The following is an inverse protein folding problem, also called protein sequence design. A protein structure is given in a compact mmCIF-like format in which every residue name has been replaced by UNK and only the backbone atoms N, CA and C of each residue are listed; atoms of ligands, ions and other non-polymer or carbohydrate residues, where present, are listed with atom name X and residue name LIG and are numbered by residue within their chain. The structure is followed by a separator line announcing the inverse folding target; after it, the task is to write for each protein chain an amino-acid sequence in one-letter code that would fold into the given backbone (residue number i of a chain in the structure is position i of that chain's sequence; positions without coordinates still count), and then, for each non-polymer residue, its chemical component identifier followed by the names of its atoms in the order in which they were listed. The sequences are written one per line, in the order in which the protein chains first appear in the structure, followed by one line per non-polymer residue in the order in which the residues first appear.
data_IF_107622929632
#
_entry.id   IF_107622929632
#
_cell.length_a   1.000
_cell.length_b   1.000
_cell.length_c   1.000
_cell.angle_alpha   90.00
_cell.angle_beta   90.00
_cell.angle_gamma   90.00
#
_symmetry.space_group_name_H-M   'P 1'
#
loop_
_entity.id
_entity.type
_entity.pdbx_description
1 polymer ?
#
# COMPACT_ATOMS: atom_id res chain seq x y z
N UNK A 1 -40.24 30.56 -5.40
CA UNK A 1 -39.72 29.46 -4.39
C UNK A 1 -38.53 28.15 -4.40
N UNK A 2 -38.74 27.46 -5.41
CA UNK A 2 -38.09 26.52 -5.62
C UNK A 2 -36.51 26.69 -5.56
N UNK A 3 -35.90 27.68 -5.95
CA UNK A 3 -34.60 28.03 -5.92
C UNK A 3 -33.77 27.88 -4.94
N UNK A 4 -34.56 28.66 -3.65
CA UNK A 4 -34.13 29.14 -2.44
C UNK A 4 -34.16 27.77 -1.86
N UNK A 5 -34.98 27.07 -1.71
CA UNK A 5 -34.82 25.66 -0.67
C UNK A 5 -33.64 24.80 -1.65
N UNK A 6 -33.37 24.71 -2.73
CA UNK A 6 -32.62 24.26 -3.26
C UNK A 6 -31.26 24.73 -2.91
N UNK A 7 -30.96 25.85 -2.46
CA UNK A 7 -29.83 26.34 -2.21
C UNK A 7 -29.33 26.20 -1.00
N UNK A 8 -30.26 26.66 0.22
CA UNK A 8 -30.22 26.15 1.29
C UNK A 8 -30.17 24.75 1.47
N UNK A 9 -30.65 23.67 0.67
CA UNK A 9 -30.47 22.41 1.11
C UNK A 9 -29.00 21.50 0.66
N UNK A 10 -28.75 22.85 -0.10
CA UNK A 10 -26.76 22.59 -0.81
C UNK A 10 -25.59 23.48 0.10
N UNK A 11 -26.33 24.29 1.11
CA UNK A 11 -25.56 24.81 2.22
C UNK A 11 -25.46 23.43 3.33
N UNK A 12 -26.52 23.36 3.15
CA UNK A 12 -26.83 22.19 4.89
C UNK A 12 -26.06 21.22 4.74
N UNK A 13 -26.29 20.73 3.22
CA UNK A 13 -25.46 19.42 2.74
C UNK A 13 -23.76 19.46 3.42
N UNK A 14 -23.56 20.78 2.55
CA UNK A 14 -22.36 21.56 2.17
C UNK A 14 -21.40 21.64 3.96
N UNK A 15 -22.01 21.98 4.77
CA UNK A 15 -21.71 22.16 5.84
C UNK A 15 -21.69 20.64 6.79
N UNK A 16 -22.26 19.62 6.62
CA UNK A 16 -22.54 18.53 6.99
C UNK A 16 -21.03 17.89 6.23
N UNK A 17 -20.58 17.79 5.40
CA UNK A 17 -19.67 17.42 4.28
C UNK A 17 -18.55 18.18 5.47
N UNK A 18 -18.36 19.26 5.55
CA UNK A 18 -17.36 19.94 5.94
C UNK A 18 -17.10 19.26 7.44
N UNK A 19 -17.66 18.98 8.53
CA UNK A 19 -17.97 18.96 9.55
C UNK A 19 -17.44 17.51 9.54
N UNK A 20 -17.70 16.54 8.71
CA UNK A 20 -17.42 15.18 8.77
C UNK A 20 -16.00 15.11 8.03
N UNK A 21 -15.47 15.95 7.26
CA UNK A 21 -14.16 15.89 6.97
C UNK A 21 -13.31 16.27 7.97
N UNK A 22 -13.61 17.31 9.09
CA UNK A 22 -13.20 17.81 10.10
C UNK A 22 -12.63 16.57 11.12
N UNK A 23 -14.22 16.32 11.14
CA UNK A 23 -13.91 15.01 12.30
C UNK A 23 -13.23 14.06 11.96
N UNK A 24 -13.00 13.19 10.48
CA UNK A 24 -12.04 12.55 10.12
C UNK A 24 -10.64 13.23 9.89
N UNK A 25 -10.31 14.07 10.19
CA UNK A 25 -8.69 14.55 10.13
C UNK A 25 -8.71 14.84 11.03
N UNK A 26 -9.43 14.93 12.48
CA UNK A 26 -8.90 15.26 13.94
C UNK A 26 -9.05 13.91 14.77
N UNK A 27 -9.59 12.55 13.92
CA UNK A 27 -9.55 11.61 14.38
C UNK A 27 -8.41 10.58 13.86
N UNK A 28 -7.94 11.16 12.99
CA UNK A 28 -6.62 10.35 12.00
C UNK A 28 -5.82 11.00 13.15
N UNK A 29 -5.49 12.54 13.31
CA UNK A 29 -4.41 13.10 14.06
C UNK A 29 -4.32 12.73 15.62
N UNK A 30 -5.21 12.58 16.30
CA UNK A 30 -5.49 12.02 17.98
C UNK A 30 -5.78 10.60 18.16
N UNK A 31 -5.18 10.01 16.95
CA UNK A 31 -4.97 8.39 17.14
C UNK A 31 -3.50 8.01 16.35
N UNK A 32 -2.59 7.94 17.50
CA UNK A 32 -1.24 7.62 16.83
C UNK A 32 -1.11 6.26 16.13
N UNK A 33 -2.01 5.36 16.42
CA UNK A 33 -1.97 4.11 15.82
C UNK A 33 -2.64 4.13 14.13
N UNK A 34 -3.73 4.72 13.93
CA UNK A 34 -4.55 5.24 13.20
C UNK A 34 -3.41 5.89 11.72
N UNK A 35 -2.79 6.89 12.28
CA UNK A 35 -2.01 7.99 11.49
C UNK A 35 -0.64 7.01 10.91
N UNK A 36 -0.15 6.13 12.18
CA UNK A 36 1.21 5.18 11.92
C UNK A 36 0.75 4.32 10.69
N UNK A 37 -0.22 3.89 10.59
CA UNK A 37 -1.08 2.49 9.59
C UNK A 37 -1.07 3.40 8.63
N UNK A 38 -1.96 4.70 8.33
CA UNK A 38 -2.03 5.07 7.21
C UNK A 38 -0.52 5.81 6.28
N UNK A 39 -0.22 6.23 6.98
CA UNK A 39 1.38 6.50 6.72
C UNK A 39 2.50 5.54 6.07
N UNK A 40 1.86 4.24 7.00
CA UNK A 40 2.74 2.89 6.43
C UNK A 40 2.18 2.70 5.16
N UNK A 41 0.64 2.49 5.09
CA UNK A 41 -0.02 2.20 4.29
C UNK A 41 0.71 3.08 2.82
N UNK A 42 0.58 4.65 2.24
CA UNK A 42 1.19 5.43 1.40
C UNK A 42 2.32 5.13 1.35
N UNK A 43 3.31 4.76 2.22
CA UNK A 43 4.91 4.26 1.63
C UNK A 43 5.33 2.68 1.77
N UNK A 44 4.16 2.17 1.48
CA UNK A 44 4.12 0.95 0.91
C UNK A 44 3.85 0.74 -0.16
N UNK A 45 3.22 1.53 -0.59
CA UNK A 45 2.40 1.72 -1.89
C UNK A 45 3.06 2.38 -2.75
N UNK A 46 4.72 3.19 -2.40
CA UNK A 46 5.84 3.62 -3.57
C UNK A 46 5.79 2.94 -4.68
N UNK A 47 6.27 1.53 -4.06
CA UNK A 47 6.36 0.59 -4.85
C UNK A 47 5.95 0.00 -5.78
N UNK A 48 4.62 0.51 -5.72
CA UNK A 48 3.38 -0.04 -6.76
C UNK A 48 3.47 0.94 -7.60
N UNK A 49 3.48 2.03 -7.56
CA UNK A 49 3.56 3.40 -8.63
C UNK A 49 4.60 2.95 -9.77
N UNK A 50 5.71 2.31 -9.12
CA UNK A 50 6.90 1.68 -10.71
C UNK A 50 6.08 0.58 -11.52
N UNK A 51 4.63 0.38 -11.13
CA UNK A 51 4.11 -0.74 -12.21
C UNK A 51 4.00 0.20 -13.65
N UNK A 52 3.47 1.13 -13.74
CA UNK A 52 4.34 1.51 -14.90
C UNK A 52 5.58 1.30 -15.38
N UNK A 53 6.43 1.32 -15.09
CA UNK A 53 8.05 0.66 -15.68
C UNK A 53 7.60 -0.47 -16.03
N UNK A 54 7.34 -1.87 -15.34
CA UNK A 54 7.82 -2.98 -15.50
C UNK A 54 7.77 -3.72 -16.33
N UNK A 55 6.81 -3.15 -17.71
CA UNK A 55 7.11 -3.78 -19.07
C UNK A 55 8.11 -2.80 -19.73
N UNK A 56 8.33 -1.97 -19.32
CA UNK A 56 9.23 -1.09 -20.19
C UNK A 56 10.93 -1.68 -19.37
N UNK A 57 10.83 -1.81 -18.13
CA UNK A 57 11.70 -2.45 -17.80
C UNK A 57 12.46 -4.16 -18.27
N UNK A 58 11.27 -5.45 -18.46
CA UNK A 58 10.92 -6.03 -18.85
C UNK A 58 11.81 -6.22 -20.54
N UNK A 59 11.19 -5.25 -20.73
CA UNK A 59 11.62 -5.09 -22.24
C UNK A 59 13.19 -4.59 -22.56
N UNK A 60 13.64 -3.73 -21.55
CA UNK A 60 14.68 -3.30 -22.13
C UNK A 60 16.35 -3.46 -21.49
N UNK A 61 15.65 -4.26 -20.13
CA UNK A 61 16.38 -4.72 -19.39
C UNK A 61 16.68 -6.05 -19.43
N UNK A 62 16.15 -6.90 -19.61
CA UNK A 62 15.38 -8.28 -19.42
C UNK A 62 15.43 -9.34 -20.29
N UNK A 63 14.93 -8.20 -21.64
CA UNK A 63 14.93 -8.82 -23.10
C UNK A 63 13.61 -9.64 -23.73
N UNK A 64 12.80 -9.69 -22.76
CA UNK A 64 10.85 -10.25 -22.86
C UNK A 64 10.26 -8.90 -23.77
N UNK A 65 9.41 -9.70 -24.25
CA UNK A 65 8.83 -9.48 -25.75
C UNK A 65 7.42 -8.60 -24.88
N UNK A 66 7.16 -7.70 -25.19
CA UNK A 66 6.22 -6.74 -24.67
C UNK A 66 5.16 -7.82 -24.18
N UNK A 67 4.48 -8.53 -25.10
CA UNK A 67 3.13 -8.92 -25.39
C UNK A 67 3.45 -10.36 -24.17
N UNK A 68 4.77 -11.08 -24.25
CA UNK A 68 5.06 -12.28 -23.64
C UNK A 68 5.39 -11.80 -22.16
N UNK A 69 6.20 -10.77 -21.19
CA UNK A 69 6.02 -10.20 -20.33
C UNK A 69 4.58 -10.09 -19.63
N UNK A 70 3.59 -9.07 -20.53
CA UNK A 70 2.35 -8.94 -20.21
C UNK A 70 1.73 -10.23 -19.77
N UNK A 71 1.68 -10.84 -20.40
CA UNK A 71 1.01 -11.84 -20.53
C UNK A 71 1.37 -13.10 -19.25
N UNK A 72 2.39 -13.05 -18.76
CA UNK A 72 3.13 -13.98 -18.04
C UNK A 72 2.93 -13.05 -16.28
N UNK A 73 2.90 -11.98 -16.49
CA UNK A 73 2.63 -11.08 -15.45
C UNK A 73 1.66 -10.96 -15.17
N UNK A 74 0.06 -11.08 -15.93
CA UNK A 74 -1.37 -10.93 -16.06
C UNK A 74 -1.36 -12.20 -15.08
N UNK A 75 -0.72 -13.66 -15.30
CA UNK A 75 -0.87 -14.53 -15.09
C UNK A 75 -0.80 -14.89 -13.68
N UNK A 76 0.85 -14.07 -13.11
CA UNK A 76 1.16 -14.54 -11.82
C UNK A 76 0.16 -13.53 -10.91
N UNK A 77 -0.06 -12.35 -11.60
CA UNK A 77 -0.88 -11.26 -10.81
C UNK A 77 -2.10 -11.85 -10.51
N UNK A 78 -3.16 -12.86 -11.56
CA UNK A 78 -4.34 -13.30 -11.13
C UNK A 78 -4.00 -14.47 -9.65
N UNK A 79 -3.05 -15.47 -10.08
CA UNK A 79 -2.48 -16.47 -9.17
C UNK A 79 -2.01 -16.15 -7.75
N UNK A 80 -0.94 -15.06 -7.82
CA UNK A 80 -0.78 -14.92 -6.34
C UNK A 80 -1.25 -13.56 -6.22
N UNK A 81 -1.86 -12.71 -6.72
CA UNK A 81 -2.63 -11.75 -5.96
C UNK A 81 -4.05 -12.11 -5.48
N UNK A 82 -4.48 -13.18 -6.17
CA UNK A 82 -5.50 -14.10 -5.33
C UNK A 82 -5.37 -14.61 -4.18
N UNK A 83 -3.83 -15.56 -4.03
CA UNK A 83 -3.61 -16.13 -3.25
C UNK A 83 -2.81 -14.97 -2.14
N UNK A 84 -2.42 -14.00 -2.34
CA UNK A 84 -1.92 -12.87 -1.38
C UNK A 84 -3.30 -12.35 -0.66
N UNK A 85 -4.26 -12.12 -1.30
CA UNK A 85 -5.56 -11.40 -0.31
C UNK A 85 -5.93 -13.05 0.34
N UNK A 86 -6.14 -13.48 0.14
CA UNK A 86 -6.96 -14.97 1.03
C UNK A 86 -5.67 -14.77 2.28
N UNK A 87 -4.52 -15.29 1.65
CA UNK A 87 -3.39 -15.55 3.20
C UNK A 87 -3.37 -14.21 4.05
N UNK A 88 -2.89 -13.05 3.22
CA UNK A 88 -3.26 -11.80 3.80
C UNK A 88 -4.43 -11.31 5.18
N UNK A 89 -5.19 -11.59 4.63
CA UNK A 89 -7.04 -12.29 4.99
C UNK A 89 -6.51 -13.04 6.84
N UNK A 90 -6.19 -14.48 6.46
CA UNK A 90 -6.61 -15.60 7.14
C UNK A 90 -5.37 -15.36 8.56
N UNK A 91 -4.17 -14.78 7.55
CA UNK A 91 -3.11 -14.42 8.59
C UNK A 91 -3.53 -13.42 9.72
N UNK A 92 -3.58 -12.19 9.17
CA UNK A 92 -4.19 -11.14 9.77
C UNK A 92 -5.06 -11.69 11.12
N UNK A 93 -6.18 -12.31 10.82
CA UNK A 93 -7.31 -12.51 11.62
C UNK A 93 -6.68 -13.44 12.53
N UNK A 94 -5.70 -14.61 12.45
CA UNK A 94 -5.51 -15.36 13.12
C UNK A 94 -3.99 -14.41 14.33
N UNK A 95 -3.47 -13.53 13.74
CA UNK A 95 -2.30 -12.98 14.62
C UNK A 95 -3.32 -11.91 15.13
N UNK A 96 -4.25 -11.10 15.15
CA UNK A 96 -5.25 -10.71 15.63
C UNK A 96 -6.15 -10.62 17.02
N UNK A 97 -6.09 -12.15 17.03
CA UNK A 97 -6.68 -13.29 18.03
C UNK A 97 -5.54 -13.83 18.63
N UNK A 98 -4.31 -13.24 18.62
CA UNK A 98 -3.39 -14.22 19.86
C UNK A 98 -2.37 -13.19 20.02
N UNK A 99 -2.20 -11.97 19.18
CA UNK A 99 -1.26 -10.76 19.59
C UNK A 99 -1.29 -9.81 20.16
N UNK A 100 -1.09 -8.28 20.75
CA UNK A 100 -1.65 -7.23 20.46
C UNK A 100 -0.99 -6.80 19.27
N UNK A 101 -2.38 -5.67 18.54
CA UNK A 101 -1.71 -5.14 17.26
C UNK A 101 -1.79 -6.71 16.50
N UNK A 102 -1.95 -7.94 16.11
CA UNK A 102 -1.14 -8.70 15.81
C UNK A 102 -1.43 -8.40 14.20
N UNK A 103 -2.31 -8.50 13.42
CA UNK A 103 -2.73 -7.85 12.06
C UNK A 103 -1.08 -7.31 11.60
N UNK A 104 -0.75 -6.29 12.57
CA UNK A 104 0.28 -5.33 11.95
C UNK A 104 1.61 -5.89 12.10
N UNK A 105 1.72 -6.67 13.48
CA UNK A 105 2.90 -7.66 13.33
C UNK A 105 3.07 -9.15 12.35
N UNK A 106 1.84 -9.53 11.68
CA UNK A 106 1.32 -10.34 10.55
C UNK A 106 2.39 -9.71 9.65
N UNK A 107 1.66 -8.16 9.27
CA UNK A 107 3.33 -7.83 8.34
C UNK A 107 4.37 -7.67 8.13
N UNK A 108 4.70 -7.23 9.50
CA UNK A 108 6.27 -6.61 9.64
C UNK A 108 6.90 -8.04 9.10
N UNK A 109 6.67 -9.12 9.65
CA UNK A 109 6.58 -10.48 9.59
C UNK A 109 6.87 -10.45 8.10
N UNK A 110 5.45 -11.32 7.42
CA UNK A 110 5.38 -11.03 5.85
C UNK A 110 6.52 -10.62 5.43
N UNK A 111 6.31 -9.01 5.16
CA UNK A 111 6.92 -8.35 4.20
C UNK A 111 8.93 -7.96 4.66
N UNK A 112 9.08 -8.30 6.16
CA UNK A 112 10.51 -8.40 6.09
C UNK A 112 11.26 -9.59 5.14
N UNK A 113 10.19 -10.52 4.51
CA UNK A 113 10.56 -11.77 3.83
C UNK A 113 10.45 -11.68 2.52
N UNK A 114 9.13 -10.53 2.13
CA UNK A 114 8.88 -10.57 0.75
C UNK A 114 9.61 -9.39 0.19
N UNK A 115 10.12 -8.29 0.82
CA UNK A 115 11.03 -7.15 0.36
C UNK A 115 12.57 -7.31 -0.18
N UNK A 116 12.76 -8.05 0.44
CA UNK A 116 14.73 -8.82 -0.59
C UNK A 116 13.83 -9.78 -2.12
N UNK A 117 12.76 -10.56 -2.18
CA UNK A 117 12.40 -10.94 -3.26
C UNK A 117 11.87 -10.34 -3.93
N UNK A 118 11.17 -8.72 -3.67
CA UNK A 118 11.01 -7.70 -4.64
C UNK A 118 12.39 -6.95 -5.36
N UNK A 119 13.37 -7.01 -4.50
CA UNK A 119 14.82 -5.86 -4.80
C UNK A 119 15.04 -7.73 -5.57
N UNK A 120 15.24 -9.06 -5.45
CA UNK A 120 16.05 -9.92 -6.04
C UNK A 120 15.70 -9.71 -8.03
N UNK A 121 13.97 -10.03 -7.57
CA UNK A 121 12.91 -9.88 -8.85
C UNK A 121 13.89 -9.02 -10.06
N UNK A 122 13.97 -7.69 -9.54
CA UNK A 122 14.75 -6.95 -10.41
C UNK A 122 16.37 -7.64 -11.37
N UNK A 123 17.08 -8.12 -10.94
CA UNK A 123 17.77 -8.63 -10.99
C UNK A 123 18.09 -10.17 -11.78
N UNK A 124 17.51 -10.96 -11.21
CA UNK A 124 17.08 -12.42 -11.54
C UNK A 124 16.62 -12.46 -13.28
N UNK A 125 17.72 -13.89 -13.77
CA UNK A 125 17.56 -13.75 -14.92
C UNK A 125 16.63 -14.53 -15.44
N UNK A 126 15.68 -14.31 -16.36
CA UNK A 126 14.40 -14.60 -16.96
C UNK A 126 14.97 -15.98 -17.42
N UNK A 127 15.47 -16.47 -17.29
CA UNK A 127 15.53 -18.24 -18.34
C UNK A 127 15.46 -19.20 -16.79
N UNK A 128 15.78 -18.34 -15.87
CA UNK A 128 15.84 -19.26 -14.05
C UNK A 128 14.61 -19.41 -13.37
N UNK A 129 14.33 -20.69 -12.96
CA UNK A 129 13.15 -20.87 -12.26
C UNK A 129 13.04 -19.67 -11.09
N UNK A 130 14.22 -19.18 -10.40
CA UNK A 130 13.91 -18.45 -9.67
C UNK A 130 13.32 -16.76 -9.92
N UNK A 131 13.30 -16.44 -11.31
CA UNK A 131 12.70 -15.53 -11.69
C UNK A 131 11.47 -15.54 -11.37
N UNK A 132 10.62 -16.63 -11.80
CA UNK A 132 9.26 -16.87 -11.46
C UNK A 132 9.01 -17.23 -10.32
N UNK A 133 9.63 -17.48 -8.98
CA UNK A 133 9.55 -17.75 -8.10
C UNK A 133 9.70 -16.06 -7.62
N UNK A 134 10.24 -15.27 -7.93
CA UNK A 134 10.15 -14.03 -7.11
C UNK A 134 9.36 -13.24 -7.61
N UNK A 135 8.70 -13.40 -9.18
CA UNK A 135 7.59 -12.85 -9.57
C UNK A 135 6.24 -12.81 -9.25
N UNK A 136 6.64 -14.37 -8.38
CA UNK A 136 5.38 -14.59 -8.03
C UNK A 136 4.97 -13.99 -6.41
N UNK A 137 6.56 -14.11 -5.99
CA UNK A 137 5.93 -13.13 -4.19
C UNK A 137 5.84 -11.97 -4.47
N UNK A 138 6.15 -10.90 -5.66
CA UNK A 138 6.05 -9.87 -5.96
C UNK A 138 4.39 -9.89 -6.23
N UNK A 139 3.69 -10.57 -7.24
CA UNK A 139 2.71 -10.26 -6.98
C UNK A 139 1.74 -10.80 -5.73
N UNK A 140 2.11 -11.76 -4.84
CA UNK A 140 1.64 -11.96 -3.76
C UNK A 140 1.66 -10.89 -2.94
N UNK A 141 2.77 -10.04 -2.46
CA UNK A 141 3.19 -9.09 -1.79
C UNK A 141 1.90 -7.84 -1.89
N UNK A 142 1.71 -7.50 -3.42
CA UNK A 142 0.75 -6.60 -3.59
C UNK A 142 -0.60 -6.87 -2.95
N UNK A 143 -1.46 -7.98 -2.59
CA UNK A 143 -2.50 -8.17 -2.42
C UNK A 143 -2.59 -8.61 -0.43
N UNK A 144 -1.66 -9.03 -0.02
CA UNK A 144 -1.59 -9.46 1.06
C UNK A 144 -1.48 -8.55 1.99
N UNK A 145 -1.12 -7.16 1.97
CA UNK A 145 -1.35 -6.09 2.69
C UNK A 145 -2.79 -6.02 3.36
N UNK A 146 -3.72 -5.68 2.00
CA UNK A 146 -4.85 -4.94 2.08
C UNK A 146 -6.14 -5.67 3.38
N UNK A 147 -5.82 -6.99 3.42
CA UNK A 147 -6.60 -7.58 4.19
C UNK A 147 -6.59 -7.06 6.07
N UNK A 148 -4.99 -7.25 6.49
CA UNK A 148 -4.81 -6.81 7.57
C UNK A 148 -5.08 -4.79 7.44
N UNK A 149 -4.67 -4.31 6.48
CA UNK A 149 -4.64 -3.06 7.07
C UNK A 149 -6.03 -2.25 6.86
N UNK A 150 -6.71 -2.50 6.31
CA UNK A 150 -8.31 -1.98 6.20
C UNK A 150 -8.91 -3.08 7.57
N UNK A 151 -9.01 -3.81 7.51
CA UNK A 151 -8.98 -3.82 9.01
C UNK A 151 -8.88 -3.28 10.54
N UNK A 152 -7.29 -2.69 9.92
CA UNK A 152 -6.87 -2.14 11.13
C UNK A 152 -7.48 -0.56 11.16
N UNK A 153 -7.08 -0.11 10.33
CA UNK A 153 -8.32 1.51 9.72
C UNK A 153 -9.17 1.76 10.25
N UNK A 154 -10.30 0.17 9.84
CA UNK A 154 -11.72 0.35 10.07
C UNK A 154 -11.42 0.72 11.74
N UNK A 155 -10.84 -0.69 12.58
CA UNK A 155 -10.93 -0.77 13.66
C UNK A 155 -10.73 0.25 14.51
N UNK A 156 -9.45 1.58 14.01
CA UNK A 156 -9.08 2.69 14.68
C UNK A 156 -9.95 3.55 14.37
N UNK A 157 -11.43 3.57 13.58
CA UNK A 157 -11.91 4.89 12.94
C UNK A 157 -13.19 4.90 14.13
N UNK A 158 -13.47 6.18 14.13
CA UNK A 158 -14.84 6.23 14.69
C UNK A 158 -15.97 5.88 13.59
N UNK A 159 -16.86 5.08 14.56
CA UNK A 159 -18.08 4.61 13.28
C UNK A 159 -18.25 6.21 12.28
N UNK A 160 -18.53 6.90 13.07
CA UNK A 160 -19.58 8.08 12.07
C UNK A 160 -18.43 8.39 10.91
N UNK A 161 -16.94 8.41 11.09
CA UNK A 161 -16.43 8.82 9.92
C UNK A 161 -15.25 7.67 9.48
N UNK A 162 -15.84 6.56 9.90
CA UNK A 162 -15.09 5.57 9.35
C UNK A 162 -14.71 5.31 7.48
N UNK A 163 -15.97 5.46 6.83
CA UNK A 163 -15.85 5.40 5.40
C UNK A 163 -14.88 6.81 4.86
N UNK A 164 -15.48 7.88 5.55
CA UNK A 164 -14.47 9.05 5.12
C UNK A 164 -12.93 8.87 5.18
N UNK A 165 -12.35 8.40 6.50
CA UNK A 165 -11.52 7.87 6.74
C UNK A 165 -10.23 7.43 5.77
N UNK A 166 -11.15 6.11 5.19
CA UNK A 166 -10.95 4.86 4.33
C UNK A 166 -10.75 5.64 3.12
N UNK A 167 -11.44 6.57 2.49
CA UNK A 167 -11.27 7.09 1.59
C UNK A 167 -10.14 8.12 1.30
N UNK A 168 -10.20 8.72 2.54
CA UNK A 168 -8.78 10.00 2.53
C UNK A 168 -7.15 8.89 2.53
N UNK A 169 -7.29 7.65 3.11
CA UNK A 169 -6.61 6.75 3.07
C UNK A 169 -5.98 6.06 1.82
N UNK A 170 -7.78 6.12 1.14
CA UNK A 170 -6.72 5.36 -0.43
C UNK A 170 -6.57 6.38 -1.21
N UNK A 171 -6.77 7.61 -0.73
CA UNK A 171 -6.60 8.77 -1.93
C UNK A 171 -5.28 9.07 -1.61
N UNK A 172 -4.79 8.94 -0.97
CA UNK A 172 -3.11 9.03 -0.27
C UNK A 172 -2.37 7.93 -0.55
N UNK A 173 -2.37 6.64 -0.70
CA UNK A 173 -2.28 5.69 -1.21
C UNK A 173 -1.68 5.59 -2.65
N UNK A 174 -2.97 6.26 -3.07
CA UNK A 174 -2.58 6.10 -5.05
C UNK A 174 -2.26 7.34 -5.11
N UNK A 175 -2.26 8.28 -4.98
CA UNK A 175 -2.10 9.80 -4.91
C UNK A 175 -0.29 10.30 -4.81
N UNK A 176 -0.46 10.12 -3.50
CA UNK A 176 0.80 9.83 -2.77
C UNK A 176 2.10 8.61 -2.80
N UNK A 177 1.48 7.75 -2.60
CA UNK A 177 2.27 6.89 -2.77
C UNK A 177 2.67 6.55 -4.40
N UNK A 178 1.71 5.94 -4.36
CA UNK A 178 2.09 5.78 -6.19
C UNK A 178 2.77 6.37 -7.34
N UNK A 179 1.85 7.97 -7.11
CA UNK A 179 2.67 9.23 -7.31
C UNK A 179 4.39 9.59 -7.18
N UNK A 180 4.47 9.84 -6.22
CA UNK A 180 6.11 9.39 -5.94
C UNK A 180 6.91 8.15 -6.74
N UNK A 181 6.37 7.09 -6.03
CA UNK A 181 6.70 5.81 -6.79
C UNK A 181 7.24 5.54 -9.14
N UNK A 182 6.05 6.18 -9.25
CA UNK A 182 6.16 6.65 -10.60
C UNK A 182 7.30 7.79 -10.87
N UNK A 183 7.08 8.95 -10.24
CA UNK A 183 8.22 10.40 -10.74
C UNK A 183 9.20 9.41 -10.28
N UNK A 184 9.52 9.17 -8.89
CA UNK A 184 10.88 9.32 -8.14
C UNK A 184 11.80 7.82 -9.36
N UNK A 185 11.01 6.70 -9.90
CA UNK A 185 11.38 5.66 -10.78
C UNK A 185 12.19 6.50 -12.18
N UNK A 186 11.54 7.00 -12.72
CA UNK A 186 12.21 8.01 -14.00
C UNK A 186 12.85 8.83 -13.63
N UNK A 187 12.63 9.71 -12.70
CA UNK A 187 13.79 10.57 -12.60
C UNK A 187 15.15 10.00 -12.16
N UNK A 188 15.04 9.05 -11.47
CA UNK A 188 15.91 8.18 -10.81
C UNK A 188 17.03 7.14 -11.89
N UNK A 189 16.05 6.85 -12.84
CA UNK A 189 16.91 6.35 -14.06
C UNK A 189 17.43 7.13 -14.61
N UNK A 190 16.66 8.21 -15.19
CA UNK A 190 17.09 9.32 -15.96
C UNK A 190 18.32 10.27 -15.37
N UNK A 191 18.53 10.11 -14.15
CA UNK A 191 19.26 10.67 -13.58
C UNK A 191 21.26 10.14 -12.81
N UNK A 192 20.18 9.51 -11.68
CA UNK A 192 21.10 8.57 -10.50
C UNK A 192 21.80 7.50 -11.16
N UNK A 193 21.03 7.07 -11.56
CA UNK A 193 21.28 5.09 -12.59
C UNK A 193 21.78 5.46 -13.87
N UNK A 194 21.42 6.62 -14.53
CA UNK A 194 21.69 6.65 -16.17
C UNK A 194 22.80 5.73 -16.88
N UNK A 195 24.07 6.13 -15.95
CA UNK A 195 25.19 5.09 -16.16
C UNK A 195 25.02 3.74 -16.10
N UNK A 196 24.54 3.55 -14.78
CA UNK A 196 24.41 1.96 -14.51
C UNK A 196 23.92 0.75 -15.75
N UNK A 197 24.50 -0.42 -15.99
CA UNK A 197 24.27 -1.00 -16.62
C UNK A 197 22.06 -1.63 -17.04
N UNK A 198 21.81 -1.39 -15.60
CA UNK A 198 20.46 -1.40 -15.63
C UNK A 198 19.90 -0.36 -14.71
N UNK A 199 19.52 1.15 -15.18
CA UNK A 199 19.13 2.17 -14.62
C UNK A 199 17.68 1.69 -14.25
N UNK A 200 16.69 0.61 -14.59
CA UNK A 200 14.97 0.88 -14.27
C UNK A 200 15.43 -0.26 -12.79
N UNK A 201 16.05 -1.18 -13.22
CA UNK A 201 16.50 -2.39 -12.09
C UNK A 201 16.71 -1.27 -11.05
N UNK A 202 17.72 -0.55 -11.29
CA UNK A 202 18.20 -0.03 -9.68
C UNK A 202 17.13 0.97 -8.82
N UNK A 203 16.48 1.70 -9.95
CA UNK A 203 15.66 2.84 -9.44
C UNK A 203 14.56 1.76 -9.17
N UNK A 204 13.86 1.00 -9.42
CA UNK A 204 12.63 0.30 -8.77
C UNK A 204 12.56 -0.77 -7.37
N UNK A 205 14.60 -1.07 -7.68
CA UNK A 205 14.94 -1.45 -6.25
C UNK A 205 14.53 -0.73 -5.18
N UNK A 206 15.26 0.62 -5.21
CA UNK A 206 15.22 1.57 -4.61
C UNK A 206 14.19 1.92 -3.98
N UNK A 207 13.14 1.83 -4.81
CA UNK A 207 11.30 2.37 -4.78
C UNK A 207 11.05 0.88 -3.99
N UNK A 208 11.64 -0.43 -3.95
CA UNK A 208 11.14 -1.29 -3.30
C UNK A 208 11.57 -1.23 -1.86
N UNK A 209 12.43 -0.88 -1.57
CA UNK A 209 13.30 -0.55 -0.26
C UNK A 209 12.59 0.25 0.46
N UNK A 210 11.93 1.11 0.19
CA UNK A 210 11.21 2.27 0.91
C UNK A 210 9.93 1.71 1.78
N UNK A 211 9.94 0.18 1.25
CA UNK A 211 8.55 -0.61 1.92
C UNK A 211 9.40 -0.98 3.03
N UNK A 212 10.60 -0.87 3.53
CA UNK A 212 11.14 -1.19 4.56
C UNK A 212 10.51 -0.15 5.77
N UNK A 213 9.89 1.21 5.50
CA UNK A 213 10.01 2.49 6.31
C UNK A 213 8.49 1.93 6.99
N UNK A 214 7.74 1.40 5.77
CA UNK A 214 6.45 0.69 5.98
C UNK A 214 6.35 -0.04 7.26
N UNK A 215 7.30 -0.99 7.50
CA UNK A 215 7.54 -1.81 7.85
C UNK A 215 7.24 -1.31 10.02
N UNK A 216 8.04 -0.21 9.87
CA UNK A 216 9.09 0.69 10.90
C UNK A 216 7.41 1.37 11.75
N UNK A 217 7.18 1.92 10.59
CA UNK A 217 5.57 2.70 11.17
C UNK A 217 4.26 1.29 11.39
N UNK A 218 4.19 0.34 10.93
CA UNK A 218 3.43 -0.77 11.47
C UNK A 218 3.75 -1.46 13.04
N UNK A 219 5.11 -1.21 13.12
CA UNK A 219 5.87 -2.10 14.25
C UNK A 219 5.88 -0.69 15.50
N UNK A 220 5.75 0.29 15.44
CA UNK A 220 5.38 1.47 16.10
C UNK A 220 3.45 1.54 16.56
N UNK A 221 2.96 1.56 15.39
CA UNK A 221 1.92 1.36 15.58
C UNK A 221 1.30 0.85 16.65
N UNK A 222 1.52 -0.94 16.75
CA UNK A 222 1.45 -1.30 18.42
C UNK A 222 1.42 -1.47 19.06
N UNK A 223 1.90 -0.02 19.65
CA UNK A 223 2.41 0.11 21.11
C UNK A 223 1.09 0.95 21.72
N UNK A 224 0.67 1.85 20.79
CA UNK A 224 -0.61 2.71 21.03
C UNK A 224 -2.32 1.90 20.10
N UNK A 225 -2.09 0.68 19.96
CA UNK A 225 -3.43 0.24 19.04
C UNK A 225 -4.28 0.05 20.46
N UNK A 226 -4.25 -0.56 21.21
CA UNK A 226 -5.43 -1.13 22.02
C UNK A 226 -6.10 -0.21 22.70
N UNK A 227 -5.17 1.03 22.83
CA UNK A 227 -5.86 2.38 23.66
C UNK A 227 -6.78 3.00 22.70
N UNK A 228 -5.87 3.38 21.15
CA UNK A 228 -6.69 3.70 20.35
C UNK A 228 -8.13 3.59 19.61
N UNK A 229 -7.97 2.25 19.93
CA UNK A 229 -8.97 1.50 19.63
C UNK A 229 -10.29 1.43 20.49
N UNK A 230 -9.94 1.83 21.66
CA UNK A 230 -10.78 2.19 22.72
C UNK A 230 -11.33 3.80 22.96
N UNK A 231 -10.43 4.41 22.51
CA UNK A 231 -11.17 6.06 22.27
C UNK A 231 -12.07 5.76 21.18
N UNK A 232 -11.56 5.31 19.90
CA UNK A 232 -12.57 5.33 18.71
C UNK A 232 -13.73 5.07 19.01
N UNK A 233 -14.30 4.05 19.73
CA UNK A 233 -15.69 3.58 20.31
C UNK A 233 -16.22 4.31 20.87
N UNK A 234 -15.37 5.34 22.18
CA UNK A 234 -16.24 6.64 22.60
C UNK A 234 -16.66 7.87 22.03
N UNK A 235 -16.23 7.65 20.38
CA UNK A 235 -16.70 9.26 19.20
C UNK A 235 -18.06 8.38 18.71
#
# INVERSE_FOLDING_TARGET
RGSFDKKNSQSLEQQKISEIVKLAFKSITNSRSLWLIMLGGVIGHIPLGVGGFDTVWAVQERGFKEEEYTAIFGLFFVIGGSMGAIFGGLVGDYFAKRYKAGAMLALVIIYSFLIPASIYYRFASPDGIYFYIALFLITFQVTVFYGPTFAAVQSLSPYKVRTSILAIWILGVNIVGMGIGSFFTGYLSDTLFSNFEYPLSWSTSLMAAFTFLSLICYHLSRKTYDEDIKKAQLI
#
